data_IF_231181505333
#
_entry.id   IF_231181505333
#
_cell.length_a   1.000
_cell.length_b   1.000
_cell.length_c   1.000
_cell.angle_alpha   90.00
_cell.angle_beta   90.00
_cell.angle_gamma   90.00
#
_symmetry.space_group_name_H-M   'P 1'
#
loop_
_entity.id
_entity.type
_entity.pdbx_description
1 polymer ?
#
# COMPACT_ATOMS: atom_id res chain seq x y z
N UNK A 1 22.02 -11.06 57.69
CA UNK A 1 22.63 -11.63 57.04
C UNK A 1 23.19 -12.38 58.24
N UNK A 2 23.63 -13.83 58.30
CA UNK A 2 24.12 -14.75 59.04
C UNK A 2 25.23 -15.24 59.10
N UNK A 3 25.58 -16.10 59.57
CA UNK A 3 26.83 -16.90 59.59
C UNK A 3 26.48 -18.18 59.47
N UNK A 4 27.48 -19.01 59.10
CA UNK A 4 27.31 -20.44 58.80
C UNK A 4 27.01 -21.32 60.13
N UNK A 5 26.67 -20.65 61.27
CA UNK A 5 26.13 -20.97 62.61
C UNK A 5 24.94 -20.66 62.71
N UNK A 6 23.99 -20.24 62.01
CA UNK A 6 23.25 -19.12 62.34
C UNK A 6 22.86 -18.05 63.01
N UNK A 7 24.24 -17.48 63.15
CA UNK A 7 24.41 -16.48 64.63
C UNK A 7 23.93 -15.47 63.57
N UNK A 8 23.52 -14.48 64.06
CA UNK A 8 23.10 -13.07 63.26
C UNK A 8 24.48 -11.97 63.32
N UNK A 9 25.16 -11.68 61.62
CA UNK A 9 26.41 -10.64 61.62
C UNK A 9 25.48 -9.89 61.79
N UNK A 10 24.39 -9.39 60.78
CA UNK A 10 23.99 -8.36 60.53
C UNK A 10 22.35 -8.03 59.71
N UNK A 11 21.47 -7.15 60.52
CA UNK A 11 19.95 -7.28 60.31
C UNK A 11 19.88 -5.63 60.07
N UNK A 12 19.44 -5.48 59.04
CA UNK A 12 18.94 -4.60 58.31
C UNK A 12 17.70 -4.49 58.71
N UNK A 13 17.10 -3.42 59.42
CA UNK A 13 15.28 -3.19 59.84
C UNK A 13 14.94 -1.84 59.55
N UNK A 14 13.81 -2.38 58.98
CA UNK A 14 13.17 -1.28 58.45
C UNK A 14 13.44 -0.84 57.13
N UNK A 15 13.95 -1.45 56.19
CA UNK A 15 14.25 -1.32 54.64
C UNK A 15 13.40 -0.97 53.96
N UNK A 16 12.87 0.28 53.68
CA UNK A 16 12.13 0.62 52.37
C UNK A 16 13.00 0.95 51.50
N UNK A 17 11.96 0.39 50.22
CA UNK A 17 12.59 0.45 48.70
C UNK A 17 11.55 1.15 47.79
N UNK A 18 11.83 2.12 47.47
CA UNK A 18 10.89 2.55 46.44
C UNK A 18 11.37 2.66 45.21
N UNK A 19 10.63 3.10 44.39
CA UNK A 19 10.96 2.50 42.70
C UNK A 19 11.52 3.74 42.44
N UNK A 20 11.50 5.05 42.87
CA UNK A 20 12.10 6.74 42.58
C UNK A 20 11.47 7.14 41.16
N UNK A 21 10.51 6.01 41.09
CA UNK A 21 9.12 6.89 40.17
C UNK A 21 8.12 6.43 39.98
N UNK A 22 7.03 7.52 40.42
CA UNK A 22 5.84 7.31 40.87
C UNK A 22 4.97 6.38 39.76
N UNK A 23 3.86 6.00 40.27
CA UNK A 23 3.38 5.16 39.39
C UNK A 23 2.94 5.77 38.10
N UNK A 24 2.22 7.15 38.31
CA UNK A 24 1.60 7.76 37.17
C UNK A 24 2.81 8.38 36.44
N UNK A 25 4.27 8.19 36.73
CA UNK A 25 5.46 8.67 35.55
C UNK A 25 5.62 7.06 34.87
N UNK A 26 5.03 6.13 35.55
CA UNK A 26 5.69 4.81 34.83
C UNK A 26 4.33 4.74 33.82
N UNK A 27 3.24 4.77 34.20
CA UNK A 27 1.91 4.89 32.91
C UNK A 27 1.99 5.64 31.99
N UNK A 28 2.81 7.09 31.94
CA UNK A 28 3.09 7.78 30.85
C UNK A 28 4.09 7.66 30.26
N UNK A 29 5.17 6.80 30.98
CA UNK A 29 6.26 6.41 29.94
C UNK A 29 5.83 5.37 29.37
N UNK A 30 4.81 4.00 29.44
CA UNK A 30 4.62 3.02 28.83
C UNK A 30 3.61 3.77 27.61
N UNK A 31 2.76 4.87 27.58
CA UNK A 31 2.09 5.61 27.70
C UNK A 31 2.04 6.07 25.88
N UNK A 32 3.70 6.83 26.19
CA UNK A 32 4.80 7.24 25.06
C UNK A 32 5.01 6.22 24.67
N UNK A 33 5.52 5.00 24.98
CA UNK A 33 6.22 4.23 24.36
C UNK A 33 5.50 3.35 23.39
N UNK A 34 3.98 3.17 23.64
CA UNK A 34 2.88 2.96 22.62
C UNK A 34 1.94 3.19 21.82
N UNK A 35 2.72 4.61 21.63
CA UNK A 35 1.71 5.48 20.74
C UNK A 35 2.76 5.28 19.53
N UNK A 36 2.12 4.84 18.63
CA UNK A 36 2.19 4.96 17.08
C UNK A 36 1.62 6.03 16.02
N UNK A 37 1.93 6.59 15.40
CA UNK A 37 1.09 7.77 14.07
C UNK A 37 2.26 7.51 13.08
N UNK A 38 1.27 7.25 12.11
CA UNK A 38 2.03 7.64 10.29
C UNK A 38 2.85 9.21 10.36
N UNK A 39 4.05 8.98 9.49
CA UNK A 39 4.63 10.05 9.34
C UNK A 39 4.95 9.82 8.07
N UNK A 40 4.96 10.63 7.24
CA UNK A 40 5.59 10.63 5.78
C UNK A 40 7.02 11.27 5.33
N UNK A 41 7.92 10.32 5.13
CA UNK A 41 9.13 10.89 4.32
C UNK A 41 9.30 11.23 3.16
N UNK A 42 9.73 12.27 2.74
CA UNK A 42 10.08 12.53 1.42
C UNK A 42 11.30 11.59 0.87
N UNK A 43 11.08 10.64 -0.31
CA UNK A 43 11.81 9.82 -0.71
C UNK A 43 12.68 9.85 -2.10
N UNK A 44 13.36 10.24 -2.61
CA UNK A 44 13.87 9.78 -4.26
C UNK A 44 13.71 9.06 -4.25
N UNK A 45 13.27 8.70 -5.70
CA UNK A 45 12.99 7.33 -6.06
C UNK A 45 14.44 6.78 -6.48
N UNK A 46 15.13 5.31 -6.19
CA UNK A 46 16.04 4.73 -6.65
C UNK A 46 16.36 4.97 -7.82
N UNK A 47 17.87 4.87 -8.15
CA UNK A 47 18.11 4.33 -9.73
C UNK A 47 17.18 3.32 -10.64
N UNK A 48 16.68 2.60 -11.42
CA UNK A 48 16.58 1.85 -11.93
C UNK A 48 17.33 0.95 -12.60
N UNK A 49 17.69 -0.16 -12.21
CA UNK A 49 18.74 -1.05 -12.15
C UNK A 49 18.75 -1.90 -13.40
N UNK A 50 19.00 -2.03 -14.32
CA UNK A 50 18.56 -2.71 -16.07
C UNK A 50 17.81 -3.14 -15.72
N UNK A 51 16.33 -3.23 -16.14
CA UNK A 51 15.03 -4.54 -15.92
C UNK A 51 15.22 -4.67 -17.40
N UNK A 52 14.41 -6.13 -17.14
CA UNK A 52 14.17 -7.13 -18.63
C UNK A 52 12.65 -6.10 -19.19
N UNK A 53 12.18 -6.22 -20.28
CA UNK A 53 11.42 -5.92 -20.77
C UNK A 53 10.47 -7.17 -20.03
N UNK A 54 9.28 -6.32 -19.62
CA UNK A 54 7.94 -6.86 -19.16
C UNK A 54 6.20 -6.53 -19.20
N UNK A 55 5.75 -7.61 -19.17
CA UNK A 55 4.04 -7.47 -19.67
C UNK A 55 3.22 -7.06 -18.72
N UNK A 56 2.87 -5.89 -18.86
CA UNK A 56 2.04 -5.24 -17.92
C UNK A 56 0.42 -4.85 -18.17
N UNK A 57 -0.77 -5.65 -17.54
CA UNK A 57 -1.94 -5.65 -17.37
C UNK A 57 -2.63 -4.61 -16.48
N UNK A 58 -2.85 -3.25 -17.42
CA UNK A 58 -3.25 -2.30 -16.49
C UNK A 58 -4.93 -2.17 -16.19
N UNK A 59 -5.22 -2.51 -15.27
CA UNK A 59 -6.82 -2.93 -15.25
C UNK A 59 -7.49 -1.36 -14.48
N UNK A 60 -8.53 -1.14 -15.09
CA UNK A 60 -9.39 0.36 -14.95
C UNK A 60 -10.66 0.24 -14.44
N UNK A 61 -11.01 0.61 -12.99
CA UNK A 61 -12.04 0.56 -12.16
C UNK A 61 -12.34 1.31 -11.86
N UNK A 62 -12.64 2.72 -12.55
CA UNK A 62 -13.69 3.96 -13.14
C UNK A 62 -14.79 2.95 -13.39
N UNK A 63 -16.01 4.16 -13.18
CA UNK A 63 -17.12 3.13 -14.14
C UNK A 63 -17.22 4.96 -15.23
N UNK A 64 -16.69 5.69 -15.17
CA UNK A 64 -16.57 6.71 -16.33
C UNK A 64 -15.24 6.48 -16.70
N UNK A 65 -15.19 7.72 -17.48
CA UNK A 65 -13.76 8.36 -18.26
C UNK A 65 -13.12 8.88 -17.45
N UNK A 66 -11.88 8.15 -17.43
CA UNK A 66 -10.15 8.45 -16.20
C UNK A 66 -9.21 7.92 -18.23
N UNK A 67 -8.57 9.35 -18.44
CA UNK A 67 -6.92 9.20 -18.66
C UNK A 67 -5.90 8.72 -18.24
N UNK A 68 -6.02 8.06 -16.80
CA UNK A 68 -4.68 7.68 -15.86
C UNK A 68 -4.36 6.59 -16.78
N UNK A 69 -5.53 5.89 -16.68
CA UNK A 69 -4.90 4.31 -17.28
C UNK A 69 -4.33 4.48 -18.70
N UNK A 70 -4.30 5.38 -19.49
CA UNK A 70 -3.75 5.59 -21.06
C UNK A 70 -2.49 6.32 -20.96
N UNK A 71 -2.84 7.03 -19.88
CA UNK A 71 -1.38 8.22 -19.98
C UNK A 71 -0.33 7.32 -18.99
N UNK A 72 -0.76 6.35 -18.60
CA UNK A 72 0.10 5.34 -17.41
C UNK A 72 0.86 4.50 -19.07
N UNK A 73 -0.34 4.10 -19.37
CA UNK A 73 0.21 3.02 -20.91
C UNK A 73 1.22 3.71 -21.22
N UNK A 74 1.14 4.76 -21.66
CA UNK A 74 1.94 5.84 -22.82
C UNK A 74 3.48 5.66 -21.90
N UNK A 75 2.91 6.19 -20.46
CA UNK A 75 4.61 6.07 -20.23
C UNK A 75 5.18 5.40 -19.88
N UNK A 76 4.51 4.03 -19.42
CA UNK A 76 5.20 2.49 -19.71
C UNK A 76 5.84 1.92 -20.97
N UNK A 77 5.30 2.53 -21.97
CA UNK A 77 6.05 2.17 -23.00
C UNK A 77 6.89 3.10 -23.65
N UNK A 78 6.92 4.28 -23.27
CA UNK A 78 7.46 5.69 -23.70
C UNK A 78 9.31 5.37 -22.73
N UNK A 79 9.07 5.06 -21.59
CA UNK A 79 10.05 4.94 -20.16
C UNK A 79 10.39 3.91 -20.18
N UNK A 80 9.40 2.76 -20.28
CA UNK A 80 10.38 1.26 -19.74
C UNK A 80 10.94 1.03 -21.44
N UNK A 81 12.08 -0.17 -20.40
CA UNK A 81 12.88 -0.98 -21.51
C UNK A 81 11.93 -1.44 -22.30
N UNK A 82 13.08 -1.83 -23.48
CA UNK A 82 12.56 -1.84 -24.58
C UNK A 82 12.19 -3.17 -24.87
N UNK A 83 10.74 -2.88 -25.52
CA UNK A 83 10.04 -4.28 -25.62
C UNK A 83 9.22 -4.56 -24.76
N UNK A 84 8.55 -3.28 -23.55
CA UNK A 84 7.49 -3.45 -22.71
C UNK A 84 6.27 -3.44 -23.23
N UNK A 85 5.48 -4.28 -22.97
CA UNK A 85 4.28 -4.46 -23.80
C UNK A 85 2.98 -4.25 -22.80
N UNK A 86 2.10 -3.27 -23.26
CA UNK A 86 1.16 -3.40 -22.10
C UNK A 86 -0.21 -3.80 -22.29
N UNK A 87 -1.21 -4.25 -21.95
CA UNK A 87 -2.29 -4.50 -22.12
C UNK A 87 -3.24 -3.79 -20.85
N UNK A 88 -4.83 -3.40 -21.64
CA UNK A 88 -6.02 -2.72 -20.79
C UNK A 88 -6.99 -3.48 -20.29
N UNK A 89 -7.21 -3.75 -19.12
CA UNK A 89 -8.85 -3.99 -18.97
C UNK A 89 -9.44 -3.13 -18.12
N UNK A 90 -10.58 -2.99 -19.11
CA UNK A 90 -11.60 -2.21 -18.31
C UNK A 90 -13.03 -2.92 -17.55
N UNK A 91 -12.77 -2.89 -15.97
CA UNK A 91 -13.48 -3.84 -14.98
C UNK A 91 -14.14 -2.32 -14.37
N UNK A 92 -15.17 -1.97 -14.59
CA UNK A 92 -16.25 -0.71 -13.64
C UNK A 92 -17.01 -1.51 -12.59
N UNK A 93 -16.52 -0.86 -11.28
CA UNK A 93 -17.14 -1.14 -10.07
C UNK A 93 -18.83 -2.00 -10.38
N UNK A 94 -19.36 -1.13 -11.22
CA UNK A 94 -20.64 -0.96 -10.94
C UNK A 94 -21.24 -2.98 -12.46
N UNK A 95 -20.13 -3.30 -12.69
CA UNK A 95 -20.38 -4.39 -13.97
C UNK A 95 -20.48 -5.72 -12.74
N UNK A 96 -21.29 -6.64 -13.34
CA UNK A 96 -21.46 -7.61 -12.53
C UNK A 96 -20.51 -8.93 -12.16
N UNK A 97 -20.38 -9.70 -10.97
CA UNK A 97 -19.18 -10.25 -10.72
C UNK A 97 -18.84 -11.29 -11.60
N UNK A 98 -19.74 -11.89 -11.97
CA UNK A 98 -19.45 -12.73 -13.04
C UNK A 98 -18.68 -12.55 -14.19
N UNK A 99 -19.16 -11.52 -14.62
CA UNK A 99 -18.87 -10.32 -16.09
C UNK A 99 -17.60 -10.46 -15.69
N UNK A 100 -17.42 -10.06 -14.53
CA UNK A 100 -15.95 -9.07 -14.12
C UNK A 100 -14.68 -10.54 -14.27
N UNK A 101 -14.99 -11.33 -13.55
CA UNK A 101 -14.01 -12.80 -13.33
C UNK A 101 -14.05 -13.46 -14.57
N UNK A 102 -14.96 -13.56 -15.60
CA UNK A 102 -14.80 -14.49 -16.68
C UNK A 102 -13.75 -13.26 -17.81
N UNK A 103 -13.98 -12.21 -17.60
CA UNK A 103 -12.95 -10.87 -18.77
C UNK A 103 -11.77 -11.23 -17.60
N UNK A 104 -11.58 -11.20 -16.51
CA UNK A 104 -10.17 -10.87 -16.03
C UNK A 104 -9.39 -12.91 -16.37
N UNK A 105 -10.34 -13.69 -15.79
CA UNK A 105 -9.50 -14.78 -16.10
C UNK A 105 -9.31 -15.23 -17.28
N UNK A 106 -9.96 -14.44 -18.41
CA UNK A 106 -9.58 -14.89 -19.94
C UNK A 106 -8.68 -14.28 -20.23
N UNK A 107 -8.47 -12.67 -19.59
CA UNK A 107 -7.22 -12.46 -19.96
C UNK A 107 -5.71 -12.44 -19.28
N UNK A 108 -6.43 -13.23 -18.05
CA UNK A 108 -4.62 -13.95 -17.51
C UNK A 108 -4.44 -14.91 -17.96
N UNK A 109 -5.82 -15.96 -18.32
CA UNK A 109 -4.62 -16.97 -19.09
C UNK A 109 -4.40 -16.83 -20.50
N UNK A 110 -5.00 -16.07 -21.21
CA UNK A 110 -4.19 -15.33 -22.47
C UNK A 110 -2.76 -15.03 -22.43
N UNK A 111 -2.37 -14.40 -21.70
CA UNK A 111 -0.74 -13.76 -21.49
C UNK A 111 -0.46 -14.22 -19.63
N UNK A 112 0.68 -14.66 -20.02
CA UNK A 112 1.45 -14.22 -18.49
C UNK A 112 1.72 -12.84 -18.16
N UNK A 113 1.62 -12.29 -17.26
CA UNK A 113 1.91 -10.49 -17.04
C UNK A 113 3.21 -10.52 -15.89
N UNK A 114 3.87 -9.85 -16.03
CA UNK A 114 4.71 -9.53 -14.65
C UNK A 114 4.80 -9.01 -13.88
N UNK A 115 3.82 -8.05 -14.25
CA UNK A 115 2.87 -6.52 -13.22
C UNK A 115 1.63 -6.46 -13.85
N UNK A 116 0.73 -6.35 -12.55
CA UNK A 116 -0.46 -5.89 -12.84
C UNK A 116 -0.87 -4.57 -12.20
N UNK A 117 -1.57 -3.54 -12.71
CA UNK A 117 -1.91 -2.23 -12.04
C UNK A 117 -3.01 -2.15 -12.58
N UNK A 118 -3.65 -2.01 -11.02
CA UNK A 118 -4.90 -1.90 -10.59
C UNK A 118 -5.26 -0.26 -10.43
N UNK A 119 -5.73 0.40 -11.18
CA UNK A 119 -6.00 1.73 -11.35
C UNK A 119 -7.43 2.56 -10.52
N UNK A 120 -7.57 3.13 -9.67
CA UNK A 120 -8.85 3.38 -9.07
C UNK A 120 -9.35 4.50 -9.59
N UNK A 121 -10.61 4.79 -9.90
CA UNK A 121 -11.08 5.90 -10.72
C UNK A 121 -10.85 7.00 -9.55
N UNK A 122 -11.35 8.37 -10.47
CA UNK A 122 -10.85 9.69 -9.29
C UNK A 122 -12.44 9.89 -8.49
N UNK A 123 -12.24 10.71 -7.32
CA UNK A 123 -12.96 10.96 -6.68
C UNK A 123 -14.25 11.23 -7.23
N UNK A 124 -15.34 10.69 -6.63
CA UNK A 124 -16.53 11.09 -6.72
C UNK A 124 -17.40 12.57 -6.46
N UNK A 125 -18.49 12.86 -6.89
CA UNK A 125 -18.96 13.94 -5.67
C UNK A 125 -18.29 14.38 -4.36
N UNK A 126 -18.80 15.65 -3.90
CA UNK A 126 -18.97 15.85 -2.08
C UNK A 126 -19.57 14.63 -1.17
N UNK A 127 -18.30 14.34 -0.07
CA UNK A 127 -18.31 13.43 0.88
C UNK A 127 -19.86 13.65 1.08
N UNK A 128 -20.80 11.98 1.02
CA UNK A 128 -21.68 12.12 1.53
C UNK A 128 -22.18 10.75 1.98
N UNK A 129 -23.54 9.91 2.40
CA UNK A 129 -23.53 8.86 2.72
C UNK A 129 -23.79 7.75 1.86
N UNK A 130 -23.73 8.07 0.57
CA UNK A 130 -23.56 7.57 -0.86
C UNK A 130 -21.96 6.73 -1.23
N UNK A 131 -21.36 7.96 -0.58
CA UNK A 131 -19.59 8.11 -0.34
C UNK A 131 -19.04 6.73 -0.03
N UNK A 132 -20.08 6.54 1.55
CA UNK A 132 -19.18 5.42 2.54
C UNK A 132 -19.97 3.66 1.35
N UNK A 133 -20.88 4.29 0.69
CA UNK A 133 -21.60 2.67 -0.02
C UNK A 133 -20.29 2.70 -1.17
N UNK A 134 -20.08 3.42 -1.75
CA UNK A 134 -19.05 3.47 -2.43
C UNK A 134 -18.21 2.68 -2.38
N UNK A 135 -17.42 3.52 -1.25
CA UNK A 135 -16.00 2.81 -0.86
C UNK A 135 -16.20 1.27 -0.24
N UNK A 136 -17.44 0.89 -0.22
CA UNK A 136 -17.67 -0.45 0.55
C UNK A 136 -17.57 -1.13 -0.61
N UNK A 137 -18.64 -0.81 -1.83
CA UNK A 137 -18.37 -1.67 -2.78
C UNK A 137 -17.20 -1.48 -3.51
N UNK A 138 -16.09 -0.42 -3.65
CA UNK A 138 -14.37 -0.26 -3.92
C UNK A 138 -13.82 -1.23 -3.49
N UNK A 139 -14.05 -1.38 -2.44
CA UNK A 139 -13.65 -2.35 -1.54
C UNK A 139 -13.53 -4.26 -1.73
N UNK A 140 -15.15 -4.13 -2.27
CA UNK A 140 -15.81 -5.74 -2.53
C UNK A 140 -15.09 -6.23 -3.63
N UNK A 141 -15.16 -4.70 -4.92
CA UNK A 141 -14.22 -5.23 -5.98
C UNK A 141 -13.16 -5.41 -6.47
N UNK A 142 -12.25 -4.60 -5.47
CA UNK A 142 -10.60 -4.72 -5.34
C UNK A 142 -10.68 -6.61 -5.38
N UNK A 143 -11.06 -6.72 -3.92
CA UNK A 143 -11.05 -7.81 -3.34
C UNK A 143 -11.40 -8.87 -4.50
N UNK A 144 -12.56 -9.03 -5.09
CA UNK A 144 -12.88 -10.13 -6.29
C UNK A 144 -11.59 -9.86 -7.16
N UNK A 145 -10.81 -8.78 -7.52
CA UNK A 145 -10.06 -8.64 -8.58
C UNK A 145 -8.60 -9.73 -7.91
N UNK A 146 -8.56 -9.23 -6.66
CA UNK A 146 -6.97 -9.61 -6.09
C UNK A 146 -7.15 -10.99 -6.01
N UNK A 147 -8.33 -11.48 -5.81
CA UNK A 147 -8.28 -13.15 -5.36
C UNK A 147 -8.14 -13.72 -6.63
N UNK A 148 -8.55 -13.09 -7.81
CA UNK A 148 -7.87 -14.28 -8.80
C UNK A 148 -6.56 -14.00 -9.38
N UNK A 149 -6.00 -13.06 -8.95
CA UNK A 149 -4.39 -13.21 -9.48
C UNK A 149 -3.80 -13.78 -8.40
N UNK A 150 -4.27 -13.96 -7.21
CA UNK A 150 -4.03 -14.83 -6.13
C UNK A 150 -4.22 -16.32 -6.44
N UNK A 151 -4.96 -16.90 -6.94
CA UNK A 151 -5.38 -17.81 -7.27
C UNK A 151 -4.12 -18.30 -8.69
N UNK A 152 -3.52 -17.80 -8.85
CA UNK A 152 -3.20 -17.97 -10.30
C UNK A 152 -1.83 -19.26 -10.07
N UNK A 153 -1.40 -20.14 -11.13
CA UNK A 153 -0.52 -21.46 -10.98
C UNK A 153 0.62 -20.65 -11.35
N UNK A 154 1.59 -21.27 -10.84
CA UNK A 154 2.98 -20.55 -11.14
C UNK A 154 3.70 -19.06 -10.23
N UNK A 155 4.08 -18.32 -11.30
CA UNK A 155 4.64 -17.11 -10.84
C UNK A 155 4.11 -16.11 -10.40
N UNK A 156 3.36 -15.51 -9.56
CA UNK A 156 2.46 -14.75 -9.21
C UNK A 156 2.76 -13.40 -10.07
N UNK A 157 2.12 -12.15 -10.22
CA UNK A 157 2.33 -10.54 -11.25
C UNK A 157 2.63 -10.07 -9.90
N UNK A 158 3.27 -9.12 -10.35
CA UNK A 158 4.02 -7.96 -9.04
C UNK A 158 2.59 -7.21 -9.29
N UNK A 159 1.78 -6.77 -7.82
CA UNK A 159 0.44 -6.15 -7.80
C UNK A 159 0.74 -5.05 -7.48
N UNK A 160 0.14 -3.87 -8.27
CA UNK A 160 0.29 -2.12 -7.87
C UNK A 160 -1.13 -1.65 -7.60
N UNK A 161 -1.39 -0.75 -6.92
CA UNK A 161 -2.57 -0.55 -6.70
C UNK A 161 -2.51 0.98 -6.83
N UNK A 162 -3.20 1.93 -7.42
CA UNK A 162 -3.43 3.08 -7.55
C UNK A 162 -4.29 4.20 -7.45
N UNK A 163 -4.71 4.58 -6.03
CA UNK A 163 -5.66 5.73 -5.46
C UNK A 163 -5.63 7.05 -6.17
N UNK A 164 -6.85 7.52 -5.48
CA UNK A 164 -6.48 9.26 -5.72
C UNK A 164 -6.95 9.76 -4.40
N UNK A 165 -5.92 10.53 -4.20
CA UNK A 165 -6.04 11.09 -3.03
C UNK A 165 -6.67 10.33 -1.45
N UNK A 166 -6.40 9.13 -1.49
CA UNK A 166 -6.68 8.29 -0.51
C UNK A 166 -6.26 8.62 0.64
N UNK A 167 -4.87 9.04 0.44
CA UNK A 167 -4.08 9.54 1.99
C UNK A 167 -3.73 11.00 2.51
N UNK A 168 -3.53 11.43 3.70
CA UNK A 168 -3.25 13.09 4.52
C UNK A 168 -1.77 12.83 4.22
N UNK A 169 -1.05 13.40 3.12
CA UNK A 169 0.54 13.56 3.12
C UNK A 169 0.85 14.70 3.94
N UNK A 170 0.29 16.00 3.41
CA UNK A 170 0.49 17.37 3.32
C UNK A 170 -0.43 17.54 4.33
N UNK A 171 -0.17 18.55 5.05
CA UNK A 171 -1.60 19.00 6.46
C UNK A 171 -2.49 19.84 5.25
N UNK A 172 -2.52 20.33 4.23
CA UNK A 172 -3.69 20.91 2.99
C UNK A 172 -4.70 19.60 2.01
N UNK A 173 -3.59 18.61 2.23
CA UNK A 173 -4.34 17.29 1.37
C UNK A 173 -5.69 17.23 2.13
N UNK A 174 -6.62 17.29 1.05
CA UNK A 174 -8.47 17.02 1.01
C UNK A 174 -8.20 15.25 0.98
N UNK A 175 -8.63 14.31 1.76
CA UNK A 175 -8.88 12.92 1.47
C UNK A 175 -9.85 12.74 0.80
N UNK A 176 -9.46 11.72 -0.48
CA UNK A 176 -10.87 10.85 -0.89
C UNK A 176 -11.34 9.40 -0.08
N UNK A 177 -12.53 9.93 0.99
CA UNK A 177 -12.95 8.91 1.54
C UNK A 177 -13.48 8.28 1.16
N UNK A 178 -13.81 7.62 -0.04
CA UNK A 178 -14.36 6.54 -0.77
C UNK A 178 -12.94 5.75 -0.94
N UNK A 179 -12.07 5.91 -0.55
CA UNK A 179 -10.80 5.13 -1.05
C UNK A 179 -10.32 5.20 0.36
N UNK A 180 -10.22 5.61 1.53
CA UNK A 180 -9.43 5.60 2.16
C UNK A 180 -9.60 4.10 3.16
N UNK A 181 -10.78 3.13 2.83
CA UNK A 181 -10.88 1.95 3.27
C UNK A 181 -9.65 0.68 2.51
N UNK A 182 -8.73 1.36 1.25
CA UNK A 182 -8.56 0.48 0.59
C UNK A 182 -6.55 0.22 1.24
N UNK A 183 -6.40 1.10 2.09
CA UNK A 183 -4.84 1.16 2.71
C UNK A 183 -4.85 -0.25 3.58
N UNK A 184 -5.87 0.31 4.48
CA UNK A 184 -6.15 -1.59 5.22
C UNK A 184 -6.14 -2.73 4.28
N UNK A 185 -6.96 -2.63 3.42
CA UNK A 185 -7.36 -3.91 2.78
C UNK A 185 -5.71 -4.36 2.17
N UNK A 186 -4.89 -3.33 0.96
CA UNK A 186 -3.66 -3.27 1.04
C UNK A 186 -2.59 -3.70 1.91
N UNK A 187 -2.69 -4.07 3.25
CA UNK A 187 -2.03 -3.99 4.37
C UNK A 187 -2.31 -5.59 4.17
N UNK A 188 -3.56 -6.21 4.41
CA UNK A 188 -3.85 -7.56 4.85
C UNK A 188 -3.39 -8.43 3.98
N UNK A 189 -3.66 -7.67 2.53
CA UNK A 189 -2.96 -8.69 0.90
C UNK A 189 -1.43 -8.76 1.35
N UNK A 190 -0.98 -7.71 1.23
CA UNK A 190 0.54 -7.87 1.71
C UNK A 190 1.30 -8.98 2.67
N UNK A 191 0.46 -9.08 3.56
CA UNK A 191 0.54 -10.22 4.50
C UNK A 191 0.22 -11.53 4.27
N UNK A 192 -0.99 -11.71 3.71
CA UNK A 192 -1.62 -12.89 3.28
C UNK A 192 -0.77 -13.34 2.17
N UNK A 193 -1.20 -12.38 1.02
CA UNK A 193 -0.43 -12.93 -0.36
C UNK A 193 1.13 -12.25 -0.35
N UNK A 194 1.68 -12.62 0.27
CA UNK A 194 3.28 -12.30 -0.06
C UNK A 194 3.95 -11.90 -1.65
N UNK A 195 3.57 -13.19 -2.12
CA UNK A 195 3.88 -13.27 -3.19
C UNK A 195 3.96 -12.40 -4.36
N UNK A 196 2.93 -11.77 -4.27
CA UNK A 196 1.84 -10.80 -5.13
C UNK A 196 2.78 -9.42 -5.25
N UNK A 197 3.44 -9.65 -4.14
CA UNK A 197 4.71 -8.16 -3.93
C UNK A 197 3.93 -6.60 -4.06
N UNK A 198 2.39 -6.86 -3.30
CA UNK A 198 1.53 -5.81 -3.52
C UNK A 198 2.45 -4.22 -3.11
N UNK A 199 2.10 -3.30 -3.60
CA UNK A 199 2.86 -1.72 -4.03
C UNK A 199 1.33 -1.25 -4.01
N UNK A 200 1.62 0.01 -2.88
CA UNK A 200 0.25 0.95 -2.84
C UNK A 200 0.81 2.37 -3.30
N UNK A 201 0.56 3.10 -4.19
CA UNK A 201 1.04 4.13 -4.93
C UNK A 201 -0.57 4.79 -4.74
N UNK A 202 -0.47 6.20 -4.35
CA UNK A 202 -1.47 7.09 -3.81
C UNK A 202 -0.86 8.53 -4.82
N UNK A 203 -1.76 8.74 -5.75
CA UNK A 203 -1.40 9.88 -6.20
C UNK A 203 -2.79 11.37 -6.44
N UNK A 204 -2.43 12.53 -6.91
CA UNK A 204 -3.20 13.56 -7.11
C UNK A 204 -3.34 14.07 -8.33
N UNK A 205 -3.79 15.39 -8.43
CA UNK A 205 -3.96 16.03 -10.05
C UNK A 205 -3.22 16.87 -9.90
N UNK A 206 -1.86 16.67 -9.14
CA UNK A 206 -0.61 17.45 -9.54
C UNK A 206 0.50 16.02 -9.79
N UNK A 207 0.35 15.07 -9.96
CA UNK A 207 0.94 13.67 -10.18
C UNK A 207 1.01 14.11 -11.41
N UNK A 208 2.47 14.32 -12.01
CA UNK A 208 2.91 14.27 -13.44
C UNK A 208 2.96 12.46 -13.54
N UNK A 209 2.58 11.87 -13.83
CA UNK A 209 2.07 9.99 -14.36
C UNK A 209 3.12 10.19 -15.42
N UNK A 210 2.91 10.70 -16.55
CA UNK A 210 3.80 10.73 -17.83
C UNK A 210 5.03 10.95 -17.16
N UNK A 211 5.71 11.76 -16.65
CA UNK A 211 7.07 10.93 -16.01
C UNK A 211 7.73 10.31 -15.22
N UNK A 212 6.89 9.55 -14.79
CA UNK A 212 7.23 8.43 -13.91
C UNK A 212 8.23 7.64 -14.58
N UNK A 213 9.41 7.75 -13.91
CA UNK A 213 10.56 6.85 -14.22
C UNK A 213 10.43 5.00 -14.41
N UNK A 214 11.71 4.91 -14.60
CA UNK A 214 11.61 2.90 -14.84
C UNK A 214 11.52 2.48 -13.21
N UNK A 215 12.13 3.13 -12.39
CA UNK A 215 12.21 2.90 -10.85
C UNK A 215 11.14 2.91 -10.20
N UNK A 216 10.09 3.28 -10.37
CA UNK A 216 8.62 3.69 -10.23
C UNK A 216 8.34 2.31 -10.08
N UNK A 217 8.25 1.33 -10.77
CA UNK A 217 7.85 -0.09 -11.32
C UNK A 217 8.67 -1.07 -10.55
N UNK A 218 9.68 -0.89 -10.71
CA UNK A 218 11.02 -1.95 -10.52
C UNK A 218 11.55 -1.80 -8.56
N UNK A 219 11.41 -1.35 -8.20
CA UNK A 219 12.16 -0.84 -7.13
C UNK A 219 11.88 -2.29 -6.00
N UNK A 220 12.61 -2.95 -5.60
CA UNK A 220 12.48 -3.79 -4.63
C UNK A 220 12.39 -3.13 -3.55
N UNK A 221 11.73 -3.52 -2.68
CA UNK A 221 11.82 -3.38 -1.35
C UNK A 221 12.70 -4.16 -0.40
N UNK A 222 13.93 -3.47 -0.80
CA UNK A 222 14.95 -3.97 -0.10
C UNK A 222 14.83 -3.57 1.24
N UNK A 223 15.11 -5.03 2.24
CA UNK A 223 15.40 -5.35 3.59
C UNK A 223 14.68 -4.73 4.62
N UNK A 224 13.72 -5.23 4.80
CA UNK A 224 13.06 -5.73 6.63
C UNK A 224 13.75 -5.36 7.77
N UNK A 225 14.18 -4.35 8.28
CA UNK A 225 14.16 -4.13 9.71
C UNK A 225 13.60 -5.31 10.54
N UNK A 226 13.94 -6.25 11.42
CA UNK A 226 12.72 -6.54 12.20
C UNK A 226 11.82 -5.86 12.90
N UNK A 227 10.73 -6.13 12.29
CA UNK A 227 9.34 -5.60 13.50
C UNK A 227 8.09 -4.29 12.59
N UNK A 228 9.13 -4.38 11.44
CA UNK A 228 8.28 -3.30 10.75
C UNK A 228 7.36 -3.92 9.14
N UNK A 229 6.25 -4.26 9.76
CA UNK A 229 5.47 -4.35 8.09
C UNK A 229 5.29 -3.26 7.12
N UNK A 230 6.77 -2.98 6.37
CA UNK A 230 6.57 -1.89 5.35
C UNK A 230 5.91 -2.34 3.97
N UNK A 231 4.22 -2.14 4.12
CA UNK A 231 3.99 -2.23 2.59
C UNK A 231 4.58 -0.68 1.97
N UNK A 232 5.39 -0.80 1.18
CA UNK A 232 6.06 0.23 0.26
C UNK A 232 4.27 1.59 -0.62
N UNK A 233 4.24 2.48 0.69
CA UNK A 233 2.84 3.45 0.21
C UNK A 233 3.79 4.70 -0.64
N UNK A 234 3.47 5.18 -1.78
CA UNK A 234 4.05 6.30 -2.36
C UNK A 234 3.43 7.33 -2.71
N UNK A 235 3.42 8.31 -2.14
CA UNK A 235 2.89 9.77 -3.15
C UNK A 235 3.49 9.83 -3.70
N UNK A 236 3.29 10.14 -5.17
CA UNK A 236 4.19 10.68 -6.27
C UNK A 236 4.14 12.16 -6.10
N UNK A 237 4.60 12.99 -5.16
CA UNK A 237 4.60 14.42 -5.07
C UNK A 237 5.40 15.09 -6.36
N UNK A 238 5.04 15.92 -7.00
CA UNK A 238 5.64 16.73 -8.29
C UNK A 238 7.00 17.57 -6.93
N UNK A 239 7.82 17.81 -7.09
CA UNK A 239 8.70 18.88 -6.82
C UNK A 239 8.05 19.98 -7.08
N UNK A 240 7.70 20.61 -5.25
CA UNK A 240 7.68 21.91 -5.00
C UNK A 240 8.60 22.98 -5.81
N UNK A 241 8.28 23.67 -6.74
CA UNK A 241 8.66 25.13 -7.48
C UNK A 241 9.54 25.82 -6.51
#
# INVERSE_FOLDING_TARGET
MLDEHGTVLLAVRGLHMGTGTSESAERNRVLSERLLTLAWQQRNLPEATQAEAGSWLLIDTSDGADMLTSTLTDALKTHGPQGTECSTLHLPREAEAATTLEKLGSQLRARANDGVVILCGPRGGEPDQESLLEGREQVRHLVRIIRELAELEGELPRLFVVTRQAQIVRSDDEANLEQAGLRGLLRVIGSEQPLLRTTHIDVDEHTEVERWPSSCWEAPMRTRPPGAMVTGMWRACAPAR
#
